data_IF_697740427128
#
_entry.id   IF_697740427128
#
_cell.length_a   1.000
_cell.length_b   1.000
_cell.length_c   1.000
_cell.angle_alpha   90.00
_cell.angle_beta   90.00
_cell.angle_gamma   90.00
#
_symmetry.space_group_name_H-M   'P 1'
#
loop_
_entity.id
_entity.type
_entity.pdbx_description
1 polymer ?
#
# COMPACT_ATOMS: atom_id res chain seq x y z
N UNK A 1 49.54 10.09 27.15
CA UNK A 1 49.66 10.04 25.80
C UNK A 1 48.16 9.01 25.37
N UNK A 2 47.50 9.25 25.27
CA UNK A 2 45.74 8.38 24.87
C UNK A 2 46.19 7.88 23.47
N UNK A 3 46.49 6.60 23.82
CA UNK A 3 46.39 4.90 22.26
C UNK A 3 45.30 4.28 23.08
N UNK A 4 43.69 5.21 22.06
CA UNK A 4 42.72 3.64 22.11
C UNK A 4 43.10 3.30 20.82
N UNK A 5 43.61 1.85 20.94
CA UNK A 5 43.43 0.84 19.90
C UNK A 5 41.94 0.51 19.02
N UNK A 6 41.68 0.93 17.46
CA UNK A 6 40.58 0.80 16.85
C UNK A 6 40.00 -0.60 17.40
N UNK A 7 38.61 -0.77 17.68
CA UNK A 7 37.60 -2.03 18.11
C UNK A 7 37.40 -1.98 16.63
N UNK A 8 38.03 -2.87 15.99
CA UNK A 8 37.56 -3.55 14.41
C UNK A 8 35.98 -4.45 14.73
N UNK A 9 34.90 -3.86 14.98
CA UNK A 9 33.66 -4.62 15.47
C UNK A 9 33.42 -5.16 13.97
N UNK A 10 33.17 -7.03 13.72
CA UNK A 10 32.88 -7.38 12.77
C UNK A 10 31.64 -7.11 12.62
N UNK A 11 31.39 -6.97 10.91
CA UNK A 11 30.40 -7.24 10.11
C UNK A 11 28.99 -6.64 11.13
N UNK A 12 28.68 -5.27 10.85
CA UNK A 12 27.28 -4.47 11.83
C UNK A 12 26.20 -5.56 10.33
N UNK A 13 26.14 -6.62 10.54
CA UNK A 13 24.71 -7.56 9.89
C UNK A 13 23.40 -6.53 9.93
N UNK A 14 23.43 -5.74 9.55
CA UNK A 14 21.91 -4.93 9.31
C UNK A 14 21.12 -5.85 8.09
N UNK A 15 20.60 -7.11 8.26
CA UNK A 15 19.67 -8.03 7.76
C UNK A 15 19.00 -7.36 6.49
N UNK A 16 18.97 -7.67 4.95
CA UNK A 16 18.58 -7.81 4.01
C UNK A 16 17.13 -7.64 4.00
N UNK A 17 16.67 -7.24 4.82
CA UNK A 17 14.64 -7.68 5.02
C UNK A 17 14.01 -6.36 4.36
N UNK A 18 14.77 -5.14 4.43
CA UNK A 18 13.87 -4.09 3.55
C UNK A 18 13.79 -4.00 2.14
N UNK A 19 14.68 -4.86 1.46
CA UNK A 19 15.34 -5.26 0.03
C UNK A 19 13.79 -6.07 -0.71
N UNK A 20 13.44 -6.91 -0.25
CA UNK A 20 12.14 -7.67 -0.69
C UNK A 20 10.82 -6.72 -0.50
N UNK A 21 10.43 -6.11 0.02
CA UNK A 21 9.35 -5.06 -0.02
C UNK A 21 9.52 -4.04 -1.42
N UNK A 22 10.64 -4.11 -1.61
CA UNK A 22 10.75 -3.16 -2.60
C UNK A 22 10.80 -4.06 -3.82
N UNK A 23 11.27 -5.45 -4.06
CA UNK A 23 11.63 -6.38 -5.03
C UNK A 23 10.06 -7.31 -5.26
N UNK A 24 8.47 -6.61 -4.84
CA UNK A 24 7.43 -7.26 -4.71
C UNK A 24 6.33 -6.06 -5.74
N UNK A 25 6.31 -5.79 -6.72
CA UNK A 25 5.43 -4.87 -7.66
C UNK A 25 3.98 -4.45 -6.81
N UNK A 26 3.63 -6.29 -6.64
CA UNK A 26 1.90 -6.72 -6.54
C UNK A 26 1.89 -6.13 -4.83
N UNK A 27 2.68 -6.29 -3.95
CA UNK A 27 2.45 -6.32 -2.71
C UNK A 27 2.52 -4.73 -2.65
N UNK A 28 3.46 -3.81 -3.33
CA UNK A 28 3.87 -2.31 -3.31
C UNK A 28 2.25 -1.21 -3.46
N UNK A 29 2.11 -2.28 -4.61
CA UNK A 29 0.68 -1.26 -5.13
C UNK A 29 -0.49 -1.66 -4.56
N UNK A 30 -0.87 -2.83 -4.24
CA UNK A 30 -1.28 -3.35 -3.01
C UNK A 30 -2.01 -2.65 -1.73
N UNK A 31 -0.67 -2.40 -0.86
CA UNK A 31 -0.35 -1.23 -0.01
C UNK A 31 -0.69 -0.14 -0.53
N UNK A 32 -0.22 0.25 -1.59
CA UNK A 32 -0.56 1.52 -1.82
C UNK A 32 -2.06 1.92 -1.67
N UNK A 33 -2.74 1.13 -2.83
CA UNK A 33 -4.27 1.34 -3.09
C UNK A 33 -4.91 1.23 -1.40
N UNK A 34 -4.45 0.11 -0.39
CA UNK A 34 -5.24 0.25 0.68
C UNK A 34 -4.93 1.48 1.46
N UNK A 35 -4.31 1.95 1.30
CA UNK A 35 -3.40 3.48 2.13
C UNK A 35 -4.56 4.56 1.75
N UNK A 36 -4.66 4.51 -0.24
CA UNK A 36 -5.24 5.49 -0.72
C UNK A 36 -7.13 5.20 -0.14
N UNK A 37 -7.69 4.58 -0.08
CA UNK A 37 -9.17 3.84 0.22
C UNK A 37 -9.18 4.44 1.72
N UNK A 38 -8.16 4.15 2.37
CA UNK A 38 -8.20 4.45 3.82
C UNK A 38 -8.11 6.08 4.10
N UNK A 39 -7.91 6.74 3.48
CA UNK A 39 -8.10 8.23 3.33
C UNK A 39 -9.02 8.45 2.54
N UNK A 40 -9.58 7.72 1.59
CA UNK A 40 -10.75 8.23 0.88
C UNK A 40 -11.80 8.17 1.60
N UNK A 41 -11.61 7.14 2.99
CA UNK A 41 -12.87 6.71 3.72
C UNK A 41 -12.60 7.79 4.87
N UNK A 42 -11.89 9.00 4.62
CA UNK A 42 -11.84 10.12 5.93
C UNK A 42 -12.11 11.30 5.45
N UNK A 43 -12.97 11.31 3.84
CA UNK A 43 -13.57 12.10 3.27
C UNK A 43 -14.93 12.35 3.74
N UNK A 44 -15.79 13.35 3.96
CA UNK A 44 -17.04 13.41 4.38
C UNK A 44 -18.03 12.72 3.35
N UNK A 45 -18.44 11.63 4.10
CA UNK A 45 -19.15 10.81 3.61
C UNK A 45 -18.62 9.74 2.37
N UNK A 46 -17.51 9.63 2.44
CA UNK A 46 -16.36 9.13 1.34
C UNK A 46 -16.48 7.89 1.26
N UNK A 47 -17.62 7.01 2.35
CA UNK A 47 -17.56 5.65 3.16
C UNK A 47 -19.15 5.10 1.90
N UNK A 48 -19.70 6.14 1.99
CA UNK A 48 -20.99 6.02 1.38
C UNK A 48 -21.47 6.24 0.23
N UNK A 49 -20.60 7.03 -0.45
CA UNK A 49 -20.83 7.65 -2.19
C UNK A 49 -20.83 6.27 -2.62
N UNK A 50 -21.72 6.70 -4.04
CA UNK A 50 -22.11 5.31 -4.68
C UNK A 50 -20.51 5.24 -5.83
N UNK A 51 -19.92 6.69 -6.05
CA UNK A 51 -18.38 6.36 -6.56
C UNK A 51 -17.63 5.44 -5.95
N UNK A 52 -17.53 5.97 -4.63
CA UNK A 52 -16.65 4.96 -3.48
C UNK A 52 -16.84 3.48 -3.98
N UNK A 53 -17.94 3.30 -3.73
CA UNK A 53 -18.49 1.72 -3.55
C UNK A 53 -17.89 0.90 -4.98
N UNK A 54 -18.38 1.88 -6.20
CA UNK A 54 -18.05 1.07 -7.36
C UNK A 54 -16.41 0.91 -7.61
N UNK A 55 -15.30 1.97 -6.85
CA UNK A 55 -13.97 1.62 -6.70
C UNK A 55 -14.07 0.18 -5.73
N UNK A 56 -14.55 0.07 -4.51
CA UNK A 56 -14.46 -1.32 -4.06
C UNK A 56 -14.95 -2.26 -4.46
N UNK A 57 -15.91 -2.67 -5.27
CA UNK A 57 -16.27 -3.42 -6.16
C UNK A 57 -14.90 -3.63 -7.29
N UNK A 58 -14.66 -2.87 -8.14
CA UNK A 58 -12.99 -3.14 -8.64
C UNK A 58 -12.18 -3.27 -8.14
N UNK A 59 -11.89 -3.27 -6.68
CA UNK A 59 -10.86 -3.25 -5.95
C UNK A 59 -11.25 -5.11 -5.52
N UNK A 60 -11.94 -6.19 -5.07
CA UNK A 60 -12.32 -7.13 -4.82
C UNK A 60 -12.71 -8.14 -6.07
N UNK A 61 -12.79 -7.21 -7.73
CA UNK A 61 -12.24 -8.05 -9.10
C UNK A 61 -10.72 -7.50 -8.88
N UNK A 62 -9.97 -7.22 -8.71
CA UNK A 62 -8.47 -7.14 -8.30
C UNK A 62 -8.11 -8.09 -7.38
N UNK A 63 -8.70 -8.29 -6.26
CA UNK A 63 -8.48 -9.56 -5.46
C UNK A 63 -8.84 -11.05 -6.17
N UNK A 64 -9.71 -11.15 -6.99
CA UNK A 64 -9.83 -12.44 -7.76
C UNK A 64 -8.91 -12.59 -8.77
N UNK A 65 -8.59 -11.39 -9.66
CA UNK A 65 -7.49 -11.52 -10.97
C UNK A 65 -6.18 -11.92 -10.30
N UNK A 66 -6.01 -11.39 -8.40
CA UNK A 66 -4.38 -11.59 -8.06
C UNK A 66 -4.53 -13.21 -7.48
N UNK A 67 -5.73 -13.78 -7.06
CA UNK A 67 -5.53 -15.22 -6.76
C UNK A 67 -5.49 -16.19 -8.22
N UNK A 68 -6.52 -15.86 -9.08
CA UNK A 68 -6.24 -16.36 -10.69
C UNK A 68 -4.34 -16.67 -11.22
N UNK A 69 -4.04 -15.48 -10.60
CA UNK A 69 -2.34 -15.07 -10.97
C UNK A 69 -1.32 -15.77 -10.07
N UNK A 70 -1.66 -16.28 -8.59
CA UNK A 70 -1.30 -16.56 -8.17
C UNK A 70 -0.18 -15.54 -6.65
N UNK A 71 -0.86 -14.31 -7.40
CA UNK A 71 -0.30 -13.22 -6.64
C UNK A 71 -1.02 -12.90 -5.17
N UNK A 72 -2.03 -13.75 -4.85
CA UNK A 72 -2.69 -13.47 -3.04
C UNK A 72 -1.56 -13.42 -2.14
N UNK A 73 -0.36 -14.41 -2.01
CA UNK A 73 0.36 -14.16 -0.61
C UNK A 73 1.14 -12.61 -0.65
N UNK A 74 1.36 -12.19 -1.82
CA UNK A 74 1.92 -10.52 -2.05
C UNK A 74 0.68 -9.34 -1.71
N UNK A 75 -0.48 -9.83 -1.96
CA UNK A 75 -2.37 -9.10 -1.61
C UNK A 75 -2.10 -8.88 0.46
N UNK A 76 -2.04 -10.52 0.63
CA UNK A 76 -1.97 -10.48 2.01
C UNK A 76 -0.82 -10.18 3.23
N UNK A 77 0.82 -9.98 2.46
CA UNK A 77 1.53 -9.15 3.00
C UNK A 77 0.91 -8.09 2.61
N UNK A 78 0.83 -7.03 1.72
CA UNK A 78 0.57 -5.74 1.77
C UNK A 78 -0.50 -5.34 3.06
N UNK A 79 -1.76 -6.61 3.10
CA UNK A 79 -2.98 -6.27 4.01
C UNK A 79 -1.85 -6.25 5.50
N UNK A 80 -1.34 -7.03 5.50
CA UNK A 80 -0.36 -7.02 7.06
C UNK A 80 0.45 -5.81 7.06
N UNK A 81 0.94 -5.26 6.83
CA UNK A 81 2.15 -3.93 6.22
C UNK A 81 0.82 -3.01 7.19
N UNK A 82 -0.11 -2.62 5.90
CA UNK A 82 -1.07 -1.36 5.86
C UNK A 82 -1.62 -1.53 7.50
N UNK A 83 -1.99 -2.40 7.95
CA UNK A 83 -2.34 -3.06 9.46
C UNK A 83 -1.94 -2.29 10.13
N UNK A 84 0.20 -2.94 10.02
CA UNK A 84 0.81 -2.57 11.31
C UNK A 84 1.07 -1.11 11.15
N UNK A 85 0.86 -0.39 9.67
CA UNK A 85 1.53 0.75 9.54
C UNK A 85 0.03 1.84 9.52
N UNK A 86 -0.69 1.59 9.51
CA UNK A 86 -2.59 2.31 9.54
C UNK A 86 -2.42 3.18 10.95
N UNK A 87 -2.14 2.21 12.22
CA UNK A 87 -2.57 2.76 13.49
C UNK A 87 -1.31 3.82 13.85
N UNK A 88 -0.65 3.56 13.23
CA UNK A 88 0.58 5.36 13.20
C UNK A 88 0.43 6.29 12.31
N UNK A 89 -0.16 6.21 11.55
CA UNK A 89 -0.49 7.05 10.08
C UNK A 89 -1.03 8.11 10.78
N UNK A 90 -0.13 9.62 10.82
CA UNK A 90 -0.50 10.84 11.37
C UNK A 90 -1.05 11.50 10.06
N UNK A 91 -1.14 11.04 9.09
CA UNK A 91 -1.88 12.02 7.69
C UNK A 91 -2.85 12.83 8.00
N UNK A 92 -3.06 14.19 7.68
CA UNK A 92 -4.12 14.95 8.39
C UNK A 92 -5.29 14.24 7.95
N UNK A 93 -7.01 14.18 7.81
CA UNK A 93 -7.59 13.83 7.08
C UNK A 93 -8.14 14.65 6.05
N UNK A 94 -8.66 14.24 5.13
CA UNK A 94 -9.26 14.33 3.85
C UNK A 94 -10.02 15.55 3.83
N UNK A 95 -9.13 17.03 3.21
CA UNK A 95 -9.88 18.15 3.35
C UNK A 95 -11.53 18.45 3.18
N UNK A 96 -12.26 19.04 3.27
CA UNK A 96 -13.87 19.37 3.28
C UNK A 96 -14.09 19.81 2.02
N UNK A 97 -15.36 19.27 1.85
CA UNK A 97 -16.19 19.13 0.64
C UNK A 97 -15.69 18.30 -1.04
N UNK A 98 -16.29 18.69 -2.06
CA UNK A 98 -16.36 17.83 -3.36
C UNK A 98 -15.10 17.56 -3.85
N UNK A 99 -14.18 18.67 -3.94
CA UNK A 99 -13.18 19.00 -4.91
C UNK A 99 -11.73 17.81 -3.64
N UNK A 100 -11.63 17.84 -2.56
CA UNK A 100 -11.51 16.48 -2.16
C UNK A 100 -11.29 15.72 -1.92
N UNK A 101 -12.83 15.47 -1.58
CA UNK A 101 -13.44 13.95 -2.10
C UNK A 101 -12.98 13.66 -3.44
N UNK A 102 -13.11 14.08 -4.68
CA UNK A 102 -12.79 14.15 -6.15
C UNK A 102 -11.52 13.90 -6.11
N UNK A 103 -10.46 14.50 -5.46
CA UNK A 103 -9.14 14.21 -5.95
C UNK A 103 -8.46 12.96 -5.01
N UNK A 104 -9.40 12.70 -3.45
CA UNK A 104 -8.91 11.47 -2.85
C UNK A 104 -9.00 10.25 -3.66
N UNK A 105 -10.38 10.17 -4.78
CA UNK A 105 -11.08 9.43 -5.28
C UNK A 105 -10.57 8.82 -6.58
N UNK A 106 -9.95 10.09 -7.18
CA UNK A 106 -8.94 9.46 -8.78
C UNK A 106 -7.73 9.26 -8.17
N UNK A 107 -7.34 9.56 -6.97
CA UNK A 107 -5.71 8.68 -6.79
C UNK A 107 -5.82 7.14 -6.14
N UNK A 108 -7.18 7.28 -5.63
CA UNK A 108 -7.71 5.37 -5.33
C UNK A 108 -7.78 4.75 -6.35
N UNK A 109 -8.58 5.37 -7.75
CA UNK A 109 -8.61 4.67 -8.70
C UNK A 109 -7.16 4.58 -9.80
N UNK A 110 -6.38 5.41 -9.48
CA UNK A 110 -4.94 5.27 -10.20
C UNK A 110 -4.20 4.24 -9.45
N UNK A 111 -4.04 4.46 -8.18
CA UNK A 111 -3.61 3.09 -7.22
C UNK A 111 -4.37 1.77 -7.42
N UNK A 112 -5.41 2.03 -7.81
CA UNK A 112 -5.99 0.39 -8.25
C UNK A 112 -5.95 -0.10 -9.98
N UNK A 113 -5.74 1.12 -10.71
CA UNK A 113 -4.74 1.18 -12.10
C UNK A 113 -3.54 0.25 -12.29
N UNK A 114 -2.27 1.00 -11.08
CA UNK A 114 -1.12 0.59 -10.76
C UNK A 114 -0.81 -1.00 -9.86
N UNK A 115 -2.19 -1.32 -9.44
CA UNK A 115 -2.68 -2.61 -8.95
C UNK A 115 -3.40 -3.61 -10.05
N UNK A 116 -3.85 -3.56 -10.80
CA UNK A 116 -4.17 -4.07 -11.95
C UNK A 116 -3.19 -4.36 -12.82
N UNK A 117 -2.20 -3.14 -13.29
CA UNK A 117 -0.79 -3.35 -14.03
C UNK A 117 0.07 -4.49 -13.60
N UNK A 118 0.33 -4.55 -12.35
CA UNK A 118 1.14 -4.66 -11.54
C UNK A 118 0.56 -6.56 -11.77
N UNK A 119 0.00 -6.82 -11.38
CA UNK A 119 -1.18 -8.14 -11.04
C UNK A 119 -0.69 -8.82 -12.51
N UNK A 120 -1.39 -8.08 -13.71
CA UNK A 120 -1.31 -8.19 -15.04
C UNK A 120 -0.02 -9.34 -15.94
N UNK A 121 1.63 -8.44 -15.25
CA UNK A 121 2.50 -8.69 -15.20
C UNK A 121 3.25 -9.34 -14.12
N UNK A 122 2.40 -9.89 -13.34
CA UNK A 122 2.78 -11.38 -11.74
C UNK A 122 3.50 -12.49 -12.74
N UNK A 123 4.59 -12.66 -12.45
CA UNK A 123 5.05 -14.65 -12.95
C UNK A 123 5.29 -14.95 -11.13
N UNK A 124 4.70 -15.98 -10.98
CA UNK A 124 5.12 -16.95 -9.45
C UNK A 124 6.16 -17.42 -9.43
#
# INVERSE_FOLDING_TARGET
MVSAAVLLAPGCGGGSENKAAAADPVRRASFRSLAARDFLFTCGGGRERIETRRQLERMGELTRFADEKGAMPSLQLAANDWAGLSRLDRRPPCGPGEAAYRAALTDFSARLDELAASIGTYQP
#
